data_IF_856850644430
#
_entry.id   IF_856850644430
#
_cell.length_a   1.000
_cell.length_b   1.000
_cell.length_c   1.000
_cell.angle_alpha   90.00
_cell.angle_beta   90.00
_cell.angle_gamma   90.00
#
_symmetry.space_group_name_H-M   'P 1'
#
loop_
_entity.id
_entity.type
_entity.pdbx_description
1 polymer ?
#
# COMPACT_ATOMS: atom_id res chain seq x y z
N UNK A 1 -0.35 -16.77 -14.90
CA UNK A 1 -0.21 -16.06 -13.34
C UNK A 1 0.14 -14.80 -12.93
N UNK A 2 0.11 -13.77 -12.07
CA UNK A 2 0.21 -12.62 -11.99
C UNK A 2 1.57 -12.08 -12.31
N UNK A 3 2.39 -12.94 -11.76
CA UNK A 3 4.02 -12.71 -11.99
C UNK A 3 4.60 -12.98 -13.12
N UNK A 4 3.93 -13.67 -14.05
CA UNK A 4 4.35 -14.15 -15.41
C UNK A 4 3.83 -12.84 -16.13
N UNK A 5 2.55 -12.66 -16.02
CA UNK A 5 2.31 -11.14 -16.49
C UNK A 5 2.86 -10.04 -16.58
N UNK A 6 3.59 -9.79 -15.23
CA UNK A 6 4.27 -8.64 -14.53
C UNK A 6 5.52 -9.10 -14.80
N UNK A 7 6.63 -10.13 -15.22
CA UNK A 7 7.71 -10.23 -14.79
C UNK A 7 8.91 -8.91 -15.03
N UNK A 8 8.28 -8.24 -16.24
CA UNK A 8 9.49 -6.56 -16.20
C UNK A 8 8.88 -5.96 -15.23
N UNK A 9 8.33 -6.16 -14.26
CA UNK A 9 7.79 -4.99 -13.45
C UNK A 9 8.53 -5.43 -12.37
N UNK A 10 8.66 -4.04 -11.14
CA UNK A 10 9.58 -4.17 -10.05
C UNK A 10 7.78 -4.29 -9.05
N UNK A 11 7.73 -5.32 -8.52
CA UNK A 11 6.53 -5.98 -7.39
C UNK A 11 7.32 -4.97 -5.55
N UNK A 12 6.36 -3.70 -5.41
CA UNK A 12 6.49 -3.34 -4.07
C UNK A 12 5.98 -3.84 -3.52
N UNK A 13 6.50 -4.48 -1.96
CA UNK A 13 5.71 -4.86 -0.70
C UNK A 13 6.37 -3.46 0.45
N UNK A 14 5.23 -3.70 1.30
CA UNK A 14 5.67 -3.00 2.61
C UNK A 14 6.69 -4.47 3.06
N UNK A 15 7.45 -3.15 4.12
CA UNK A 15 8.63 -4.28 4.62
C UNK A 15 8.12 -4.04 6.47
N UNK A 16 7.63 -4.96 6.58
CA UNK A 16 6.64 -5.08 7.93
C UNK A 16 7.61 -5.93 8.59
N UNK A 17 7.97 -5.56 9.65
CA UNK A 17 8.21 -6.25 11.24
C UNK A 17 7.08 -6.89 11.70
N UNK A 18 6.89 -8.15 11.82
CA UNK A 18 5.69 -8.94 12.24
C UNK A 18 5.91 -9.63 13.41
N UNK A 19 7.26 -9.08 14.01
CA UNK A 19 7.42 -9.65 15.61
C UNK A 19 7.11 -8.11 16.17
N UNK A 20 7.72 -7.21 15.56
CA UNK A 20 7.15 -5.93 15.91
C UNK A 20 5.19 -5.59 16.06
N UNK A 21 4.84 -6.07 15.19
CA UNK A 21 3.48 -6.08 15.34
C UNK A 21 2.85 -7.10 16.47
N UNK A 22 2.83 -7.57 17.07
CA UNK A 22 2.43 -8.51 18.38
C UNK A 22 2.26 -7.19 19.38
N UNK A 23 1.46 -7.36 20.33
CA UNK A 23 0.77 -6.71 21.33
C UNK A 23 0.31 -7.52 22.33
N UNK A 24 -0.13 -6.85 23.54
CA UNK A 24 -0.67 -7.42 24.77
C UNK A 24 -2.37 -8.22 24.40
N UNK A 25 -2.85 -7.92 22.85
CA UNK A 25 -4.04 -8.09 22.43
C UNK A 25 -3.99 -9.51 21.84
N UNK A 26 -4.98 -10.73 22.77
CA UNK A 26 -4.90 -12.06 21.98
C UNK A 26 -5.83 -11.84 20.75
N UNK A 27 -6.15 -11.03 20.57
CA UNK A 27 -7.64 -10.76 19.17
C UNK A 27 -6.32 -10.50 18.00
N UNK A 28 -5.95 -9.50 18.85
CA UNK A 28 -4.61 -9.00 17.48
C UNK A 28 -3.72 -9.76 17.22
N UNK A 29 -3.07 -10.57 18.11
CA UNK A 29 -2.19 -10.93 17.52
C UNK A 29 -3.02 -12.64 16.93
N UNK A 30 -3.49 -13.02 17.01
CA UNK A 30 -4.10 -13.60 16.21
C UNK A 30 -4.47 -13.61 14.78
N UNK A 31 -4.84 -12.26 14.63
CA UNK A 31 -5.00 -12.12 13.27
C UNK A 31 -4.07 -11.47 12.58
N UNK A 32 -3.24 -10.84 13.56
CA UNK A 32 -1.43 -11.18 12.85
C UNK A 32 -0.75 -12.36 12.51
N UNK A 33 -0.56 -13.43 13.27
CA UNK A 33 -0.44 -14.70 12.83
C UNK A 33 -1.12 -15.17 11.64
N UNK A 34 -2.01 -15.44 11.32
CA UNK A 34 -2.95 -15.68 10.45
C UNK A 34 -1.99 -14.90 8.83
N UNK A 35 -1.61 -13.45 9.00
CA UNK A 35 -0.97 -13.56 7.59
C UNK A 35 0.61 -13.82 7.41
N UNK A 36 0.64 -13.67 6.42
CA UNK A 36 2.11 -14.73 5.96
C UNK A 36 2.53 -13.79 5.16
N UNK A 37 2.36 -12.68 4.88
CA UNK A 37 3.32 -11.93 3.97
C UNK A 37 4.38 -12.60 3.57
N UNK A 38 5.43 -13.03 4.02
CA UNK A 38 6.70 -13.04 3.98
C UNK A 38 6.53 -14.57 2.97
N UNK A 39 5.63 -15.06 2.84
CA UNK A 39 5.88 -16.32 1.87
C UNK A 39 5.33 -15.92 0.61
N UNK A 40 4.51 -14.91 0.49
CA UNK A 40 3.85 -14.55 -0.56
C UNK A 40 5.01 -13.30 -0.83
N UNK A 41 6.11 -12.68 -0.24
CA UNK A 41 6.61 -12.03 -0.87
C UNK A 41 8.49 -13.02 -1.64
N UNK A 42 8.18 -13.93 -0.99
CA UNK A 42 9.27 -15.01 -1.55
C UNK A 42 9.00 -15.55 -2.69
N UNK A 43 7.66 -16.25 -2.46
CA UNK A 43 6.77 -16.33 -3.81
C UNK A 43 7.17 -15.62 -5.01
N UNK A 44 6.59 -14.50 -5.27
CA UNK A 44 6.92 -13.24 -5.89
C UNK A 44 8.67 -13.45 -6.38
N UNK A 45 9.35 -13.05 -5.29
CA UNK A 45 10.54 -12.80 -5.68
C UNK A 45 10.77 -14.08 -6.63
N UNK A 46 10.69 -14.84 -6.26
CA UNK A 46 11.24 -16.48 -7.24
C UNK A 46 10.57 -16.56 -8.72
N UNK A 47 9.33 -15.17 -8.71
CA UNK A 47 9.20 -15.48 -10.55
C UNK A 47 9.29 -13.78 -10.93
N UNK A 48 9.99 -12.79 -10.03
CA UNK A 48 9.69 -11.38 -9.90
C UNK A 48 10.71 -10.36 -9.61
N UNK A 49 10.87 -9.53 -9.90
CA UNK A 49 11.65 -8.07 -8.87
C UNK A 49 10.90 -8.17 -7.98
N UNK A 50 11.48 -7.85 -6.69
CA UNK A 50 10.88 -7.53 -5.61
C UNK A 50 11.62 -6.37 -5.01
N UNK A 51 10.69 -5.24 -3.98
CA UNK A 51 11.29 -4.43 -4.00
C UNK A 51 10.42 -3.90 -2.70
N UNK A 52 11.19 -3.76 -1.00
CA UNK A 52 10.92 -3.61 0.06
C UNK A 52 10.88 -2.74 0.77
N UNK A 53 9.68 -1.50 0.48
CA UNK A 53 9.21 -0.26 1.30
C UNK A 53 8.83 0.04 2.63
N UNK A 54 9.37 1.26 2.85
CA UNK A 54 8.99 1.87 3.89
C UNK A 54 7.45 1.65 3.91
N UNK A 55 6.88 1.09 5.02
CA UNK A 55 5.36 0.97 5.71
C UNK A 55 4.99 2.25 5.98
N UNK A 56 5.93 2.70 6.82
CA UNK A 56 5.60 4.30 7.58
C UNK A 56 4.18 4.83 6.99
N UNK A 57 3.52 4.89 8.05
CA UNK A 57 2.15 5.75 7.18
C UNK A 57 2.00 5.35 6.11
N UNK A 58 1.51 4.36 5.17
CA UNK A 58 1.62 3.80 4.01
C UNK A 58 0.18 3.82 3.93
N UNK A 59 -0.73 3.52 4.82
CA UNK A 59 -2.44 3.46 5.07
C UNK A 59 -2.71 4.39 5.72
N UNK A 60 -2.05 5.29 6.38
CA UNK A 60 -2.91 6.92 6.92
C UNK A 60 -2.75 7.72 5.98
N UNK A 61 -1.49 7.88 5.33
CA UNK A 61 -0.82 9.18 4.17
C UNK A 61 -2.19 8.91 3.77
N UNK A 62 -2.80 9.67 2.58
CA UNK A 62 -3.65 10.18 1.83
C UNK A 62 -2.26 10.17 0.46
N UNK A 63 -2.75 9.64 -0.47
CA UNK A 63 -1.99 9.26 -1.55
C UNK A 63 -1.79 10.86 -2.79
N UNK A 64 -2.59 11.95 -2.27
CA UNK A 64 -2.67 13.26 -2.32
C UNK A 64 -1.94 14.40 -1.61
N UNK A 65 -1.34 14.13 -0.86
CA UNK A 65 -0.25 14.43 -0.12
C UNK A 65 -0.61 14.59 1.58
N UNK A 66 -1.68 14.69 2.26
CA UNK A 66 -1.89 14.89 3.69
C UNK A 66 -2.05 13.55 3.96
N UNK A 67 -1.41 13.55 5.40
CA UNK A 67 -1.77 12.47 6.51
C UNK A 67 -2.73 12.51 7.16
N UNK A 68 -3.79 12.19 7.60
CA UNK A 68 -5.05 11.49 8.28
C UNK A 68 -4.73 9.71 8.91
N UNK A 69 -5.68 9.96 9.49
CA UNK A 69 -5.83 8.68 10.63
C UNK A 69 -6.98 8.18 10.41
N UNK A 70 -7.57 7.62 9.09
CA UNK A 70 -8.97 6.90 8.89
C UNK A 70 -8.96 5.67 9.67
N UNK A 71 -10.46 5.20 10.11
CA UNK A 71 -10.74 4.12 10.44
C UNK A 71 -11.68 3.15 9.56
N UNK A 72 -11.51 2.27 9.51
CA UNK A 72 -12.31 1.46 9.28
C UNK A 72 -11.58 0.70 7.46
N UNK A 73 -12.37 0.01 6.45
CA UNK A 73 -11.87 -0.05 5.20
C UNK A 73 -12.09 1.18 4.60
N UNK A 74 -12.52 2.36 4.70
CA UNK A 74 -12.92 3.08 3.27
C UNK A 74 -11.57 4.47 4.16
N UNK A 75 -10.63 4.98 3.34
CA UNK A 75 -10.12 6.18 3.47
C UNK A 75 -10.86 7.42 3.14
N UNK A 76 -11.49 7.90 3.75
CA UNK A 76 -12.13 9.55 3.02
C UNK A 76 -10.56 10.39 4.06
N UNK A 77 -10.47 11.40 3.22
CA UNK A 77 -9.33 12.45 3.44
C UNK A 77 -10.16 13.85 3.32
N UNK A 78 -10.27 14.11 5.05
CA UNK A 78 -10.91 15.76 5.36
C UNK A 78 -10.25 16.88 4.60
N UNK A 79 -9.15 16.85 4.47
CA UNK A 79 -8.38 18.11 4.00
C UNK A 79 -8.60 18.04 2.50
N UNK A 80 -8.50 16.95 1.06
CA UNK A 80 -8.85 17.27 -0.02
C UNK A 80 -10.06 16.43 -0.81
N UNK A 81 -11.03 15.87 0.21
CA UNK A 81 -12.23 15.37 -0.13
C UNK A 81 -12.38 14.07 -0.42
N UNK A 82 -10.74 13.26 -0.83
CA UNK A 82 -10.87 11.86 -1.48
C UNK A 82 -11.06 11.06 -0.48
N UNK A 83 -12.20 10.21 -1.00
CA UNK A 83 -13.29 9.08 -0.70
C UNK A 83 -12.56 7.74 -1.88
N UNK A 84 -11.81 6.93 -1.32
CA UNK A 84 -11.36 5.03 -2.01
C UNK A 84 -10.93 4.55 -0.67
N UNK A 85 -11.06 3.20 -1.52
CA UNK A 85 -10.63 2.08 -0.62
C UNK A 85 -8.91 1.98 0.06
N UNK A 86 -9.43 2.16 1.48
CA UNK A 86 -8.06 2.00 2.16
C UNK A 86 -7.03 1.48 1.85
N UNK A 87 -7.00 -0.18 1.40
CA UNK A 87 -5.99 -0.54 0.32
C UNK A 87 -5.32 -0.02 -0.37
N UNK A 88 -6.35 0.42 -1.28
CA UNK A 88 -5.87 1.20 -2.68
C UNK A 88 -5.43 2.06 -2.32
N UNK A 89 -5.66 2.91 -1.12
CA UNK A 89 -4.93 4.22 -1.14
C UNK A 89 -3.49 4.40 -0.70
N UNK A 90 -3.41 2.86 0.19
CA UNK A 90 -2.06 2.32 0.55
C UNK A 90 -1.54 1.92 -0.58
N UNK A 91 -1.50 1.16 -1.58
CA UNK A 91 -0.86 0.57 -2.60
C UNK A 91 -0.90 1.91 -3.60
N UNK A 92 -1.60 3.10 -3.87
CA UNK A 92 -0.89 3.94 -4.35
C UNK A 92 0.36 4.55 -3.67
N UNK A 93 0.52 4.90 -2.25
CA UNK A 93 1.86 5.53 -1.37
C UNK A 93 2.73 4.66 -1.58
N UNK A 94 2.47 3.48 -1.57
CA UNK A 94 3.76 2.83 -1.87
C UNK A 94 4.24 2.45 -3.51
N UNK A 95 3.15 3.05 -4.57
CA UNK A 95 3.53 2.63 -5.84
C UNK A 95 4.50 4.12 -5.86
N UNK A 96 4.02 5.35 -5.29
CA UNK A 96 4.99 6.29 -5.35
C UNK A 96 6.76 6.27 -4.25
N UNK A 97 6.19 5.58 -3.70
CA UNK A 97 7.59 4.95 -3.36
C UNK A 97 8.60 4.38 -4.00
N UNK A 98 7.93 3.52 -4.87
CA UNK A 98 9.03 2.99 -6.27
C UNK A 98 9.22 3.70 -6.56
N UNK A 99 8.43 4.73 -7.72
CA UNK A 99 8.68 5.67 -8.68
C UNK A 99 9.79 6.71 -8.04
N UNK A 100 9.77 7.13 -6.66
CA UNK A 100 10.59 8.07 -6.18
C UNK A 100 9.90 9.23 -6.23
N UNK A 101 8.43 9.46 -6.55
CA UNK A 101 7.56 10.37 -6.24
C UNK A 101 6.93 10.83 -4.85
N UNK A 102 6.52 12.45 -4.97
CA UNK A 102 6.26 12.67 -3.70
C UNK A 102 4.51 12.89 -4.21
N UNK A 103 3.94 12.61 -3.51
CA UNK A 103 2.42 12.89 -3.07
C UNK A 103 1.88 13.88 -3.82
N UNK A 104 1.34 14.70 -4.52
CA UNK A 104 0.38 15.26 -4.87
C UNK A 104 -1.24 15.31 -5.49
N UNK A 105 -2.08 16.47 -5.36
CA UNK A 105 -3.43 16.47 -5.64
C UNK A 105 -3.34 15.89 -7.52
N UNK A 106 -1.91 17.07 -7.78
CA UNK A 106 -1.93 17.13 -9.39
C UNK A 106 -1.48 15.55 -9.90
N UNK A 107 -0.70 14.99 -9.18
CA UNK A 107 -0.21 13.64 -9.43
C UNK A 107 -0.87 12.84 -9.58
N UNK A 108 -1.91 12.91 -8.03
CA UNK A 108 -2.91 11.80 -8.02
C UNK A 108 -4.01 11.70 -9.30
N UNK A 109 -4.88 13.23 -9.50
CA UNK A 109 -5.62 13.00 -10.31
C UNK A 109 -5.03 12.78 -12.06
N UNK A 110 -3.49 12.88 -12.66
CA UNK A 110 -3.07 12.59 -13.55
C UNK A 110 -2.91 11.36 -13.89
N UNK A 111 -2.56 10.43 -12.68
CA UNK A 111 -2.40 9.22 -12.83
C UNK A 111 -3.87 8.52 -12.49
N UNK A 112 -5.06 8.78 -11.61
CA UNK A 112 -6.18 8.41 -11.82
C UNK A 112 -7.01 8.74 -13.82
N UNK A 113 -6.65 9.49 -14.09
CA UNK A 113 -6.63 9.95 -14.98
C UNK A 113 -6.46 9.23 -16.22
N UNK A 114 -5.06 8.92 -15.89
CA UNK A 114 -4.44 7.67 -17.07
C UNK A 114 -4.44 6.30 -16.90
N UNK A 115 -5.39 5.85 -15.62
CA UNK A 115 -5.57 4.12 -15.50
C UNK A 115 -6.95 3.90 -15.61
N UNK A 116 -7.49 5.44 -16.24
CA UNK A 116 -9.20 5.40 -16.59
C UNK A 116 -10.18 4.91 -15.12
N UNK A 117 -9.73 5.63 -14.46
CA UNK A 117 -9.99 5.45 -13.06
C UNK A 117 -10.86 6.82 -12.15
N UNK A 118 -11.28 7.70 -12.92
CA UNK A 118 -12.07 8.99 -12.25
C UNK A 118 -13.00 8.53 -12.79
N UNK A 119 -14.59 8.81 -12.09
CA UNK A 119 -15.54 8.79 -12.87
C UNK A 119 -15.52 10.10 -13.33
#
# INVERSE_FOLDING_TARGET
MIAEAFRGYVHGFEDLNKEKMFKKSRTHNRNVAKSDWRTIIGLMGYKSRVRLLNPHNSSRRCSSGMVNAPKGALYECKGCGLKIDRQLNACLNLYLQVEGLSPSLKLFVGLMKRWGGLP
#
